data_IF_702211698888
#
_entry.id   IF_702211698888
#
_cell.length_a   1.000
_cell.length_b   1.000
_cell.length_c   1.000
_cell.angle_alpha   90.00
_cell.angle_beta   90.00
_cell.angle_gamma   90.00
#
_symmetry.space_group_name_H-M   'P 1'
#
loop_
_entity.id
_entity.type
_entity.pdbx_description
1 polymer ?
#
# COMPACT_ATOMS: atom_id res chain seq x y z
N UNK A 1 -1.16 -20.02 -10.34
CA UNK A 1 -1.47 -18.81 -9.41
C UNK A 1 -0.33 -18.02 -9.88
N UNK A 2 0.73 -18.37 -8.65
CA UNK A 2 2.26 -17.98 -8.70
C UNK A 2 2.55 -17.29 -10.70
N UNK A 3 2.88 -19.00 -10.85
CA UNK A 3 3.07 -18.34 -12.25
C UNK A 3 2.65 -17.69 -13.11
N UNK A 4 1.76 -17.05 -12.97
CA UNK A 4 0.59 -16.16 -14.10
C UNK A 4 0.81 -14.83 -13.82
N UNK A 5 1.87 -14.06 -12.42
CA UNK A 5 2.32 -13.30 -11.61
C UNK A 5 3.76 -12.98 -11.48
N UNK A 6 4.14 -11.65 -10.72
CA UNK A 6 5.18 -11.75 -10.51
C UNK A 6 5.78 -12.36 -8.78
N UNK A 7 4.67 -12.74 -8.50
CA UNK A 7 4.53 -13.49 -7.02
C UNK A 7 5.79 -14.64 -6.94
N UNK A 8 6.46 -14.60 -5.89
CA UNK A 8 7.20 -16.02 -5.69
C UNK A 8 6.39 -16.56 -4.79
N UNK A 9 5.20 -15.81 -3.39
CA UNK A 9 4.37 -17.05 -2.40
C UNK A 9 3.15 -15.87 -2.71
N UNK A 10 2.21 -16.84 -1.76
CA UNK A 10 1.03 -16.28 -1.53
C UNK A 10 0.19 -16.12 0.04
N UNK A 11 -0.43 -15.29 0.52
CA UNK A 11 -1.35 -15.68 1.87
C UNK A 11 -2.42 -15.47 1.01
N UNK A 12 -3.38 -16.46 1.59
CA UNK A 12 -4.92 -16.55 1.21
C UNK A 12 -5.74 -15.67 2.99
N UNK A 13 -6.36 -15.16 2.47
CA UNK A 13 -7.04 -14.36 3.80
C UNK A 13 -8.88 -14.06 3.22
N UNK A 14 -9.79 -13.62 4.15
CA UNK A 14 -11.38 -13.47 3.65
C UNK A 14 -11.62 -12.18 3.25
N UNK A 15 -10.95 -11.23 3.27
CA UNK A 15 -11.24 -9.87 3.04
C UNK A 15 -9.95 -9.02 2.28
N UNK A 16 -10.16 -8.30 1.38
CA UNK A 16 -9.07 -6.92 1.45
C UNK A 16 -8.80 -6.35 2.36
N UNK A 17 -9.64 -5.96 3.32
CA UNK A 17 -8.45 -5.61 4.90
C UNK A 17 -7.98 -6.17 5.55
N UNK A 18 -8.07 -7.73 5.36
CA UNK A 18 -7.30 -8.76 6.44
C UNK A 18 -5.63 -9.32 5.51
N UNK A 19 -6.17 -8.42 3.71
CA UNK A 19 -4.91 -8.63 2.68
C UNK A 19 -3.78 -7.92 3.09
N UNK A 20 -4.65 -6.60 3.08
CA UNK A 20 -3.90 -4.85 3.20
C UNK A 20 -3.08 -4.82 4.82
N UNK A 21 -3.66 -5.30 5.98
CA UNK A 21 -3.02 -5.93 7.44
C UNK A 21 -2.02 -6.21 6.94
N UNK A 22 -1.92 -7.60 6.04
CA UNK A 22 -0.57 -8.69 6.21
C UNK A 22 0.25 -7.78 5.52
N UNK A 23 -0.28 -7.29 4.04
CA UNK A 23 1.03 -6.03 3.32
C UNK A 23 1.49 -5.74 4.01
N UNK A 24 1.15 -4.66 4.98
CA UNK A 24 1.34 -3.34 5.59
C UNK A 24 2.10 -4.02 6.83
N UNK A 25 1.64 -4.99 7.93
CA UNK A 25 2.25 -5.40 8.82
C UNK A 25 3.77 -6.12 8.10
N UNK A 26 3.74 -6.99 7.15
CA UNK A 26 5.10 -7.72 6.47
C UNK A 26 6.09 -6.27 6.02
N UNK A 27 5.49 -5.05 5.33
CA UNK A 27 6.64 -4.59 5.25
C UNK A 27 7.38 -3.96 6.21
N UNK A 28 6.48 -3.47 7.73
CA UNK A 28 7.12 -3.11 8.71
C UNK A 28 8.12 -4.06 9.50
N UNK A 29 8.06 -5.26 8.89
CA UNK A 29 8.37 -6.34 9.70
C UNK A 29 9.99 -6.46 9.06
N UNK A 30 9.35 -6.84 7.47
CA UNK A 30 11.30 -6.56 6.79
C UNK A 30 11.82 -5.69 7.01
N UNK A 31 11.55 -4.13 6.79
CA UNK A 31 12.32 -3.02 7.06
C UNK A 31 12.61 -3.22 8.31
N UNK A 32 11.96 -3.54 9.39
CA UNK A 32 12.64 -4.02 11.06
C UNK A 32 13.65 -4.84 10.30
N UNK A 33 13.44 -5.85 10.05
CA UNK A 33 14.43 -6.80 9.95
C UNK A 33 15.54 -6.72 9.65
N UNK A 34 15.27 -5.36 8.07
CA UNK A 34 16.52 -5.56 7.27
C UNK A 34 17.12 -4.28 7.58
N UNK A 35 16.85 -3.32 8.23
CA UNK A 35 17.41 -1.78 8.33
C UNK A 35 17.09 -1.60 9.45
N UNK A 36 16.05 -2.11 10.68
CA UNK A 36 15.78 -1.26 11.89
C UNK A 36 14.55 -0.80 11.99
N UNK A 37 13.82 -0.57 13.72
CA UNK A 37 12.80 0.09 13.46
C UNK A 37 12.54 1.40 13.58
N UNK A 38 13.63 1.72 13.39
CA UNK A 38 13.67 3.37 12.80
C UNK A 38 12.75 3.42 11.16
N UNK A 39 12.58 2.41 10.33
CA UNK A 39 12.50 2.63 9.35
C UNK A 39 10.71 1.59 8.98
N UNK A 40 10.06 2.52 9.78
CA UNK A 40 8.39 2.54 9.98
C UNK A 40 7.25 3.16 9.36
N UNK A 41 8.16 3.98 8.72
CA UNK A 41 7.17 4.64 7.62
C UNK A 41 6.00 4.66 6.75
N UNK A 42 4.86 4.56 6.50
CA UNK A 42 4.07 4.31 5.13
C UNK A 42 4.05 5.80 4.37
N UNK A 43 3.74 5.92 3.23
CA UNK A 43 2.94 6.86 2.94
C UNK A 43 1.65 5.66 1.60
N UNK A 44 1.05 6.58 1.67
CA UNK A 44 -0.62 6.80 1.32
C UNK A 44 -0.96 7.75 0.34
N UNK A 45 -2.33 7.70 0.24
CA UNK A 45 -2.25 8.73 -0.81
C UNK A 45 -4.34 9.28 -0.39
N UNK A 46 -4.54 10.63 -0.32
CA UNK A 46 -5.70 11.20 -0.32
C UNK A 46 -6.61 10.76 -0.65
N UNK A 47 -7.88 10.09 -0.21
CA UNK A 47 -8.98 9.91 -0.94
C UNK A 47 -8.92 8.30 -1.49
N UNK A 48 -7.67 7.36 -0.92
CA UNK A 48 -7.69 6.06 -1.13
C UNK A 48 -8.59 5.49 -0.28
N UNK A 49 -9.08 4.02 -0.21
CA UNK A 49 -9.68 2.98 0.56
C UNK A 49 -8.91 1.64 0.50
N UNK A 50 -8.30 1.01 1.79
CA UNK A 50 -7.50 0.07 2.20
C UNK A 50 -8.18 -0.91 2.79
N UNK A 51 -9.88 -0.45 3.30
CA UNK A 51 -10.23 -1.43 4.81
C UNK A 51 -10.70 -0.59 5.57
N UNK A 52 -11.45 -1.09 6.73
CA UNK A 52 -11.69 -0.76 7.71
C UNK A 52 -11.34 -1.34 9.26
N UNK A 53 -10.59 -1.74 8.83
CA UNK A 53 -9.70 -2.38 10.29
C UNK A 53 -8.78 -0.94 10.61
N UNK A 54 -8.32 -1.20 11.89
CA UNK A 54 -7.52 0.27 12.34
C UNK A 54 -6.40 0.94 11.54
N UNK A 55 -5.79 -0.55 11.14
CA UNK A 55 -4.32 -0.19 10.53
C UNK A 55 -4.59 0.23 8.84
N UNK A 56 -5.85 -0.37 8.48
CA UNK A 56 -6.06 0.09 7.08
C UNK A 56 -6.70 1.35 6.80
N UNK A 57 -7.89 1.43 7.33
CA UNK A 57 -8.51 2.75 7.62
C UNK A 57 -7.62 4.23 7.64
N UNK A 58 -6.68 3.83 8.81
CA UNK A 58 -5.08 4.68 8.80
C UNK A 58 -4.59 5.23 7.77
N UNK A 59 -4.41 3.59 6.76
CA UNK A 59 -3.97 4.28 5.35
C UNK A 59 -4.14 4.91 4.87
N UNK A 60 -6.11 4.46 4.87
CA UNK A 60 -6.83 5.11 4.03
C UNK A 60 -7.08 7.08 4.12
N UNK A 61 -7.27 7.54 2.90
CA UNK A 61 -6.96 8.77 2.64
C UNK A 61 -8.08 9.47 3.18
N UNK A 62 -9.24 9.24 4.13
CA UNK A 62 -10.27 9.68 4.36
C UNK A 62 -10.45 10.02 5.51
N UNK A 63 -10.29 11.17 6.15
CA UNK A 63 -10.49 11.52 7.96
C UNK A 63 -11.15 10.82 8.13
N UNK A 64 -12.67 11.63 7.93
CA UNK A 64 -13.74 10.76 7.90
C UNK A 64 -13.79 9.12 8.34
N UNK A 65 -13.47 8.76 7.78
CA UNK A 65 -13.72 7.32 8.14
C UNK A 65 -12.46 6.77 9.39
N UNK A 66 -11.67 7.67 9.93
CA UNK A 66 -10.43 6.74 11.21
C UNK A 66 -10.49 8.38 12.70
N UNK A 67 -11.35 9.38 11.84
CA UNK A 67 -10.72 10.34 13.06
C UNK A 67 -11.38 9.98 14.53
N UNK A 68 -12.71 9.96 14.17
CA UNK A 68 -13.26 9.46 15.56
C UNK A 68 -12.50 7.82 16.49
N UNK A 69 -11.31 7.25 16.15
CA UNK A 69 -10.67 5.85 16.78
C UNK A 69 -9.29 6.15 17.17
N UNK A 70 -9.19 7.14 17.30
CA UNK A 70 -7.96 7.59 17.95
C UNK A 70 -7.27 6.98 19.42
N UNK A 71 -6.40 6.52 19.75
CA UNK A 71 -5.26 6.72 18.56
C UNK A 71 -4.78 5.79 17.52
N UNK A 72 -4.85 6.52 16.27
CA UNK A 72 -4.19 5.95 15.39
C UNK A 72 -2.76 5.21 15.13
N UNK A 73 -2.43 4.53 14.47
CA UNK A 73 -1.11 3.97 13.90
C UNK A 73 -0.51 4.70 13.44
N UNK A 74 0.78 4.80 14.27
CA UNK A 74 1.61 6.37 13.86
C UNK A 74 2.24 6.23 12.56
N UNK A 75 2.97 6.99 12.44
CA UNK A 75 3.96 6.92 10.60
C UNK A 75 3.34 6.52 9.63
N UNK A 76 2.29 7.28 9.70
CA UNK A 76 1.83 7.13 8.05
C UNK A 76 0.78 8.27 7.89
N UNK A 77 1.47 8.71 6.71
CA UNK A 77 1.69 10.07 6.05
C UNK A 77 0.73 9.91 4.46
N UNK A 78 -0.06 11.12 4.25
CA UNK A 78 -0.74 10.71 2.71
C UNK A 78 -0.37 12.26 1.90
N UNK A 79 0.12 11.35 0.65
CA UNK A 79 0.37 12.63 -0.67
C UNK A 79 -0.83 12.63 -1.28
N UNK A 80 -1.02 13.55 -2.33
CA UNK A 80 -1.24 13.76 -3.35
C UNK A 80 -1.76 12.70 -4.53
N UNK A 81 -2.96 12.27 -4.52
CA UNK A 81 -3.04 11.12 -5.85
C UNK A 81 -2.76 11.71 -7.20
N UNK A 82 -1.50 11.18 -8.40
CA UNK A 82 -1.06 11.43 -9.44
C UNK A 82 -0.33 12.75 -9.22
N UNK A 83 0.10 13.51 -7.77
CA UNK A 83 1.49 14.03 -7.76
C UNK A 83 2.28 13.53 -7.22
N UNK A 84 3.24 13.38 -7.96
CA UNK A 84 4.52 12.56 -7.98
C UNK A 84 5.65 13.15 -6.71
N UNK A 85 5.29 14.60 -7.17
CA UNK A 85 6.27 15.57 -6.14
C UNK A 85 5.59 15.51 -4.89
N UNK A 86 4.14 15.54 -4.34
CA UNK A 86 3.57 15.35 -3.10
C UNK A 86 4.46 13.86 -2.75
N UNK A 87 4.32 12.68 -3.32
CA UNK A 87 4.60 11.50 -3.02
C UNK A 87 6.79 11.71 -2.69
N UNK A 88 6.91 12.05 -3.50
CA UNK A 88 8.86 12.57 -3.21
C UNK A 88 8.90 13.28 -1.87
N UNK A 89 8.10 14.09 -1.60
CA UNK A 89 8.39 15.19 -0.36
C UNK A 89 8.19 14.34 0.95
N UNK A 90 7.53 12.71 0.80
CA UNK A 90 6.83 12.30 1.64
C UNK A 90 7.97 10.64 1.97
N UNK A 91 8.35 10.29 0.60
CA UNK A 91 9.14 8.97 0.85
C UNK A 91 10.79 9.69 0.92
N UNK A 92 11.07 9.14 2.16
CA UNK A 92 12.71 9.37 3.10
C UNK A 92 13.08 7.94 3.33
N UNK A 93 14.28 7.99 3.81
CA UNK A 93 14.80 6.32 4.69
C UNK A 93 14.23 5.78 5.63
N UNK A 94 13.22 6.90 6.23
CA UNK A 94 12.48 6.37 7.49
C UNK A 94 11.42 5.50 6.75
N UNK A 95 10.85 5.58 5.34
CA UNK A 95 9.93 5.16 4.86
C UNK A 95 9.88 3.90 4.52
N UNK A 96 8.93 2.53 5.13
CA UNK A 96 9.26 1.08 4.86
C UNK A 96 8.56 0.89 3.47
N UNK A 97 7.64 1.30 3.41
CA UNK A 97 6.38 0.62 2.61
C UNK A 97 5.53 2.43 1.52
N UNK A 98 5.51 2.37 0.16
CA UNK A 98 4.07 3.10 -0.31
C UNK A 98 2.77 2.02 -0.60
N UNK A 99 1.98 2.46 -0.39
CA UNK A 99 0.91 1.47 -1.17
C UNK A 99 -0.09 2.61 -1.69
N UNK A 100 -0.65 1.96 -2.57
CA UNK A 100 -1.39 2.65 -3.81
C UNK A 100 -2.49 2.17 -4.59
N UNK A 101 -3.75 1.99 -4.61
CA UNK A 101 -4.92 1.79 -5.58
C UNK A 101 -3.88 2.30 -7.42
N UNK A 102 -4.05 1.19 -8.08
CA UNK A 102 -3.54 1.68 -9.70
C UNK A 102 -5.06 2.30 -10.08
N UNK A 103 -5.91 2.37 -9.48
CA UNK A 103 -7.08 3.07 -9.50
C UNK A 103 -7.87 3.18 -8.80
N UNK A 104 -8.41 4.65 -8.18
CA UNK A 104 -8.68 4.47 -6.65
C UNK A 104 -10.47 4.98 -7.03
N UNK A 105 -10.88 3.69 -6.86
CA UNK A 105 -12.76 3.51 -6.58
C UNK A 105 -13.11 4.24 -6.11
N UNK A 106 -13.31 4.18 -4.51
CA UNK A 106 -14.14 5.12 -3.91
C UNK A 106 -13.46 6.65 -3.62
N UNK A 107 -12.10 6.12 -4.41
CA UNK A 107 -11.85 8.22 -4.27
C UNK A 107 -12.18 8.88 -5.97
N UNK A 108 -13.38 8.23 -6.72
CA UNK A 108 -14.49 8.86 -7.68
C UNK A 108 -13.70 7.79 -8.48
N UNK A 109 -13.21 6.91 -9.26
CA UNK A 109 -13.00 5.77 -10.05
C UNK A 109 -11.75 6.76 -10.86
N UNK A 110 -10.73 7.31 -10.14
CA UNK A 110 -9.36 7.71 -10.56
C UNK A 110 -8.56 6.82 -11.01
N UNK A 111 -7.46 6.62 -12.09
CA UNK A 111 -6.65 5.79 -12.72
C UNK A 111 -5.46 6.93 -12.60
N UNK A 112 -4.60 5.61 -12.38
CA UNK A 112 -3.16 6.70 -12.06
C UNK A 112 -2.41 6.52 -13.36
N UNK A 113 -1.85 7.91 -13.49
CA UNK A 113 -0.68 7.92 -14.57
C UNK A 113 0.38 6.83 -14.46
N UNK A 114 0.71 6.06 -15.61
CA UNK A 114 1.84 5.71 -15.66
C UNK A 114 3.24 6.24 -15.56
N UNK A 115 3.40 7.69 -15.65
CA UNK A 115 4.34 8.37 -14.75
C UNK A 115 4.61 8.14 -13.73
N UNK A 116 3.39 8.43 -13.39
CA UNK A 116 2.93 8.28 -11.51
C UNK A 116 3.56 6.87 -10.95
N UNK A 117 3.05 5.80 -11.57
CA UNK A 117 3.27 4.61 -11.05
C UNK A 117 4.63 4.20 -11.04
N UNK A 118 5.30 4.63 -11.72
CA UNK A 118 6.96 4.61 -12.65
C UNK A 118 7.40 5.51 -11.59
N UNK A 119 7.31 6.59 -11.26
CA UNK A 119 8.13 7.40 -10.15
C UNK A 119 8.14 6.52 -8.61
N UNK A 120 6.79 6.65 -8.26
CA UNK A 120 6.70 5.02 -7.26
C UNK A 120 7.32 4.46 -6.89
N UNK A 121 7.81 3.52 -8.02
CA UNK A 121 8.99 2.57 -8.16
C UNK A 121 10.22 3.15 -8.14
N UNK A 122 10.06 3.94 -8.75
CA UNK A 122 11.51 4.54 -8.55
C UNK A 122 12.37 4.87 -7.58
N UNK A 123 11.17 5.49 -6.68
CA UNK A 123 11.54 6.17 -5.44
C UNK A 123 11.52 5.51 -4.26
N UNK A 124 10.35 4.29 -4.38
CA UNK A 124 10.96 3.41 -3.29
C UNK A 124 11.88 2.18 -3.96
N UNK A 125 12.59 1.89 -4.89
CA UNK A 125 13.77 1.35 -4.87
C UNK A 125 14.61 2.22 -4.48
N UNK A 126 14.77 3.68 -4.58
CA UNK A 126 15.79 4.37 -4.07
C UNK A 126 15.79 4.49 -2.55
N UNK A 127 15.13 4.91 -1.97
CA UNK A 127 14.59 4.39 -0.40
C UNK A 127 14.70 3.27 0.36
N UNK A 128 14.97 2.07 -0.31
CA UNK A 128 14.56 0.75 -0.16
C UNK A 128 13.32 0.10 0.16
N UNK A 129 12.06 1.07 0.08
CA UNK A 129 10.72 0.86 0.53
C UNK A 129 10.78 -0.41 -0.27
N UNK A 130 8.98 -0.62 -0.25
CA UNK A 130 7.85 -1.39 -0.60
C UNK A 130 7.36 -1.02 -1.45
N UNK A 131 6.77 -1.30 -2.65
CA UNK A 131 5.70 -1.25 -2.93
C UNK A 131 4.49 -1.78 -3.35
N UNK A 132 3.26 -1.25 -2.88
CA UNK A 132 2.48 -2.15 -2.25
C UNK A 132 1.13 -1.71 -3.55
N UNK A 133 0.46 -2.77 -4.24
CA UNK A 133 -0.36 -2.66 -5.11
C UNK A 133 -1.46 -2.88 -4.46
N UNK A 134 -2.68 -1.93 -3.87
CA UNK A 134 -4.08 -2.52 -3.46
C UNK A 134 -4.70 -2.62 -4.83
N UNK A 135 -5.17 -4.07 -5.33
CA UNK A 135 -6.01 -4.08 -6.10
C UNK A 135 -7.26 -4.81 -6.13
N UNK A 136 -8.27 -4.43 -4.78
CA UNK A 136 -9.04 -5.15 -3.93
C UNK A 136 -10.77 -4.52 -5.17
N UNK A 137 -10.06 -3.59 -5.13
CA UNK A 137 -11.15 -2.20 -6.38
C UNK A 137 -11.06 -2.56 -7.55
N UNK A 138 -9.78 -3.62 -7.95
CA UNK A 138 -9.45 -3.58 -9.65
C UNK A 138 -9.70 -5.06 -10.35
N UNK A 139 -10.64 -5.55 -10.10
CA UNK A 139 -11.10 -6.89 -10.13
C UNK A 139 -11.52 -7.05 -11.71
N UNK A 140 -10.80 -7.11 -13.16
CA UNK A 140 -11.33 -7.48 -14.39
C UNK A 140 -10.57 -8.95 -14.40
N UNK A 141 -10.14 -9.59 -13.26
CA UNK A 141 -9.87 -11.00 -13.70
C UNK A 141 -9.77 -11.91 -12.23
N UNK A 142 -10.89 -11.81 -10.96
CA UNK A 142 -10.96 -12.88 -10.24
C UNK A 142 -12.02 -13.51 -10.11
N UNK A 143 -12.13 -14.74 -10.37
CA UNK A 143 -13.62 -15.60 -10.58
C UNK A 143 -13.82 -15.69 -8.64
N UNK A 144 -15.34 -15.45 -8.60
CA UNK A 144 -16.36 -14.93 -7.12
C UNK A 144 -15.86 -16.18 -6.16
N UNK A 145 -14.86 -15.42 -5.44
CA UNK A 145 -14.32 -16.59 -4.22
C UNK A 145 -12.79 -15.93 -3.49
N UNK A 146 -12.84 -15.45 -2.70
CA UNK A 146 -11.99 -14.28 -2.10
C UNK A 146 -10.17 -15.12 -2.23
N UNK A 147 -9.34 -14.70 -3.14
CA UNK A 147 -8.34 -14.93 -2.89
C UNK A 147 -7.43 -13.52 -3.26
N UNK A 148 -6.87 -12.28 -2.53
CA UNK A 148 -6.00 -11.94 -2.37
C UNK A 148 -4.37 -11.90 -2.50
N UNK A 149 -4.12 -12.15 -3.72
CA UNK A 149 -2.51 -12.06 -3.96
C UNK A 149 -1.33 -10.97 -3.62
N UNK A 150 -0.86 -11.31 -2.59
CA UNK A 150 0.49 -10.20 -2.48
C UNK A 150 1.97 -10.68 -2.87
N UNK A 151 2.78 -10.22 -3.63
CA UNK A 151 4.01 -11.15 -4.55
C UNK A 151 4.54 -10.11 -3.37
N UNK A 152 5.45 -10.34 -3.10
CA UNK A 152 6.95 -9.81 -2.61
C UNK A 152 7.97 -10.19 -3.61
N UNK A 153 9.21 -9.49 -4.22
CA UNK A 153 10.32 -9.68 -4.93
C UNK A 153 10.86 -9.82 -3.99
N UNK A 154 11.89 -10.86 -3.98
CA UNK A 154 13.22 -11.27 -3.22
C UNK A 154 13.88 -10.01 -2.85
N UNK A 155 14.26 -9.38 -3.97
CA UNK A 155 15.63 -8.40 -4.78
C UNK A 155 15.48 -7.15 -3.89
N UNK A 156 14.66 -6.84 -2.50
CA UNK A 156 15.59 -5.71 -2.20
C UNK A 156 16.07 -6.15 -0.79
#
# INVERSE_FOLDING_TARGET
>A
MIDATFADRVFFCNSGAEANEAALKLARKFAHDRYGSHKSGIVAFKNAFHGRTLFTVSAGGQPACSQDFAPLPADIRHAAYNDINSASALIDDSTCAVIVEPIQGEGGVVPASNAFLQGLRELCNRHNALLIFDESTNRRRAHRGTVCLYALRRDA
#
